data_IF_791348506413
#
_entry.id   IF_791348506413
#
_cell.length_a   1.000
_cell.length_b   1.000
_cell.length_c   1.000
_cell.angle_alpha   90.00
_cell.angle_beta   90.00
_cell.angle_gamma   90.00
#
_symmetry.space_group_name_H-M   'P 1'
#
loop_
_entity.id
_entity.type
_entity.pdbx_description
1 polymer ?
#
# COMPACT_ATOMS: atom_id res chain seq x y z
N UNK A 1 -3.34 7.31 11.07
CA UNK A 1 -2.25 7.81 10.97
C UNK A 1 -1.78 6.49 10.44
N UNK A 2 -1.25 6.30 9.12
CA UNK A 2 -0.69 5.06 8.64
C UNK A 2 -1.71 4.15 7.92
N UNK A 3 -2.87 4.43 7.83
CA UNK A 3 -3.95 3.46 7.44
C UNK A 3 -3.94 3.19 5.97
N UNK A 4 -3.52 2.47 5.59
CA UNK A 4 -4.30 2.07 4.14
C UNK A 4 -5.49 2.10 3.46
N UNK A 5 -5.27 3.03 2.21
CA UNK A 5 -6.32 3.11 1.43
C UNK A 5 -6.78 2.74 0.42
N UNK A 6 -7.68 2.26 -0.80
CA UNK A 6 -7.73 1.84 -1.91
C UNK A 6 -8.50 3.26 -2.51
N UNK A 7 -8.35 3.29 -3.75
CA UNK A 7 -8.92 4.07 -4.83
C UNK A 7 -9.71 3.39 -5.80
N UNK A 8 -10.65 3.74 -6.13
CA UNK A 8 -11.64 3.24 -7.07
C UNK A 8 -11.75 3.98 -7.99
N UNK A 9 -11.45 3.30 -9.61
CA UNK A 9 -12.23 2.06 -10.09
C UNK A 9 -10.78 1.36 -10.02
N UNK A 10 -9.34 1.91 -9.61
CA UNK A 10 -7.76 1.60 -10.55
C UNK A 10 -7.25 0.63 -9.26
N UNK A 11 -8.02 0.28 -8.32
CA UNK A 11 -7.43 -0.46 -7.27
C UNK A 11 -5.74 0.19 -6.46
N UNK A 12 -5.52 1.86 -6.70
CA UNK A 12 -4.47 2.06 -6.09
C UNK A 12 -4.27 2.32 -5.20
N UNK A 13 -3.21 1.42 -3.95
CA UNK A 13 -3.21 2.14 -2.59
C UNK A 13 -2.68 3.51 -2.38
N UNK A 14 -2.63 3.62 -1.43
CA UNK A 14 -2.83 5.06 -0.91
C UNK A 14 -2.75 4.91 0.79
N UNK A 15 -1.70 5.87 1.19
CA UNK A 15 -1.58 5.87 2.79
C UNK A 15 -2.21 7.32 3.38
N UNK A 16 -2.54 7.03 4.59
CA UNK A 16 -3.27 8.50 5.43
C UNK A 16 -2.16 8.51 6.18
N UNK A 17 -1.60 9.77 5.53
CA UNK A 17 -0.21 10.96 6.13
C UNK A 17 -0.73 12.23 6.61
N UNK A 18 -2.12 12.43 6.77
CA UNK A 18 -2.60 13.37 8.17
C UNK A 18 -4.30 13.48 7.77
N UNK A 19 -4.36 14.13 8.58
CA UNK A 19 -5.78 14.66 8.98
C UNK A 19 -6.48 16.43 9.20
N UNK A 20 -6.85 16.95 8.61
CA UNK A 20 -7.37 18.28 8.58
C UNK A 20 -8.63 18.00 9.06
N UNK A 21 -9.32 18.47 9.94
CA UNK A 21 -10.79 18.52 10.28
C UNK A 21 -11.43 17.05 10.04
N UNK A 22 -12.04 17.12 9.23
CA UNK A 22 -13.05 15.86 8.27
C UNK A 22 -12.57 15.61 7.67
N UNK A 23 -11.16 15.81 6.12
CA UNK A 23 -10.60 15.32 5.37
C UNK A 23 -9.55 14.32 5.60
N UNK A 24 -9.21 13.39 4.96
CA UNK A 24 -7.90 13.11 4.97
C UNK A 24 -7.31 12.97 4.20
N UNK A 25 -5.98 13.63 4.67
CA UNK A 25 -4.47 13.77 3.41
C UNK A 25 -4.28 12.35 3.30
N UNK A 26 -3.93 12.03 1.69
CA UNK A 26 -3.69 10.71 1.52
C UNK A 26 -2.35 10.58 0.19
N UNK A 27 -1.14 9.66 1.01
CA UNK A 27 -0.01 9.78 -0.45
C UNK A 27 -0.61 8.30 -0.79
N UNK A 28 -0.71 8.55 -2.26
CA UNK A 28 -0.51 7.10 -3.29
C UNK A 28 0.73 6.66 -3.27
N UNK A 29 0.87 5.34 -3.63
CA UNK A 29 1.93 4.21 -3.92
C UNK A 29 2.15 4.69 -4.87
N UNK A 30 1.51 5.06 -5.92
CA UNK A 30 1.28 4.85 -7.57
C UNK A 30 1.56 6.41 -8.30
N UNK A 31 1.32 6.15 -9.62
CA UNK A 31 1.20 7.59 -10.29
C UNK A 31 -0.33 7.64 -9.83
N UNK A 32 -0.66 9.49 -10.05
CA UNK A 32 -1.94 10.08 -9.54
C UNK A 32 -2.01 10.47 -11.10
N UNK A 33 -1.67 10.42 -12.64
CA UNK A 33 -2.05 10.36 -13.46
C UNK A 33 -3.63 9.76 -13.87
N UNK A 34 -4.61 10.35 -13.75
CA UNK A 34 -5.86 9.74 -14.04
C UNK A 34 -6.79 9.94 -12.61
N UNK A 35 -6.39 10.31 -11.82
CA UNK A 35 -7.12 10.80 -10.58
C UNK A 35 -7.54 11.93 -10.43
N UNK A 36 -8.75 12.20 -10.21
CA UNK A 36 -10.12 13.14 -10.15
C UNK A 36 -11.09 13.51 -8.99
N UNK A 37 -11.70 14.38 -8.58
CA UNK A 37 -12.20 14.58 -7.57
C UNK A 37 -13.63 13.72 -7.91
N UNK A 38 -14.39 13.44 -6.61
CA UNK A 38 -15.60 12.16 -6.58
C UNK A 38 -15.18 11.09 -6.85
N UNK A 39 -13.89 10.43 -6.94
CA UNK A 39 -13.46 8.90 -6.90
C UNK A 39 -13.71 8.02 -5.39
N UNK A 40 -14.44 7.28 -5.56
CA UNK A 40 -14.60 6.15 -4.30
C UNK A 40 -13.03 6.45 -3.53
N UNK A 41 -12.60 6.44 -2.22
CA UNK A 41 -11.88 5.76 -1.14
C UNK A 41 -12.45 4.72 0.02
N UNK A 42 -12.01 3.60 -0.33
CA UNK A 42 -12.31 2.71 0.59
C UNK A 42 -10.85 2.92 1.71
N UNK A 43 -11.10 2.67 2.70
CA UNK A 43 -10.32 2.19 4.18
C UNK A 43 -10.44 0.74 4.38
N UNK A 44 -8.77 0.68 4.02
CA UNK A 44 -8.56 -1.24 4.32
C UNK A 44 -8.86 -1.93 5.87
N UNK A 45 -8.21 -0.62 6.98
CA UNK A 45 -8.71 -0.80 8.55
C UNK A 45 -7.31 -1.29 8.97
N UNK A 46 -6.31 -1.71 7.87
CA UNK A 46 -4.88 -1.98 8.06
C UNK A 46 -3.60 -1.26 7.62
N UNK A 47 -2.89 -1.27 8.35
CA UNK A 47 -1.64 -0.62 8.44
C UNK A 47 -0.73 -1.36 6.88
N UNK A 48 0.03 -0.46 6.15
CA UNK A 48 0.98 -1.20 5.59
C UNK A 48 1.45 -2.27 6.13
N UNK A 49 2.16 -3.64 5.61
CA UNK A 49 2.67 -4.06 6.28
C UNK A 49 2.99 -5.18 5.52
N UNK A 50 4.46 -5.68 5.41
CA UNK A 50 5.63 -6.59 5.07
C UNK A 50 5.84 -8.18 5.70
N UNK A 51 5.71 -8.85 4.89
CA UNK A 51 6.21 -10.48 5.59
C UNK A 51 8.02 -9.76 6.19
N UNK A 52 8.08 -10.57 7.62
CA UNK A 52 9.32 -10.87 7.76
C UNK A 52 10.31 -12.19 8.42
N UNK A 53 11.30 -12.44 8.20
CA UNK A 53 11.53 -14.07 8.51
C UNK A 53 12.73 -14.31 8.04
N UNK A 54 13.51 -15.59 8.27
CA UNK A 54 14.81 -16.04 7.15
C UNK A 54 14.36 -16.23 6.07
N UNK A 55 12.82 -16.61 5.51
CA UNK A 55 12.73 -16.89 4.40
C UNK A 55 13.06 -15.53 3.19
N UNK A 56 13.47 -14.15 3.71
CA UNK A 56 14.09 -13.41 3.41
C UNK A 56 15.41 -12.93 2.97
N UNK A 57 16.43 -13.67 3.68
CA UNK A 57 17.28 -14.07 3.54
C UNK A 57 18.14 -13.90 2.35
N UNK A 58 18.77 -12.91 2.09
CA UNK A 58 19.46 -13.04 0.82
C UNK A 58 18.75 -12.70 -0.21
N UNK A 59 16.96 -12.34 -0.61
CA UNK A 59 16.08 -11.62 -1.08
C UNK A 59 16.18 -10.82 -1.67
N UNK A 60 16.09 -10.57 -3.12
CA UNK A 60 15.82 -9.12 -3.58
C UNK A 60 13.84 -8.43 -3.64
N UNK A 61 13.92 -7.48 -2.86
CA UNK A 61 12.44 -6.90 -2.54
C UNK A 61 11.82 -5.67 -3.21
N UNK A 62 10.89 -4.91 -3.23
CA UNK A 62 10.50 -3.49 -3.35
C UNK A 62 9.88 -3.67 -1.78
N UNK A 63 9.76 -1.95 -1.81
CA UNK A 63 8.86 -1.46 -0.45
C UNK A 63 7.74 -1.59 0.13
N UNK A 64 6.64 -2.90 -0.76
CA UNK A 64 5.53 -3.48 -0.86
C UNK A 64 6.01 -5.42 0.29
N UNK A 65 7.48 -5.43 0.05
CA UNK A 65 7.68 -6.66 0.47
C UNK A 65 7.40 -7.81 -0.86
N UNK A 66 7.63 -7.34 -1.62
CA UNK A 66 6.85 -8.13 -3.42
C UNK A 66 8.54 -8.98 -3.68
N UNK A 67 8.27 -10.04 -3.91
CA UNK A 67 9.61 -10.06 -4.57
C UNK A 67 9.97 -9.65 -5.75
N UNK A 68 11.71 -9.44 -5.99
CA UNK A 68 11.96 -8.12 -7.67
C UNK A 68 13.00 -9.58 -7.81
N UNK A 69 13.41 -10.63 -7.35
CA UNK A 69 14.61 -11.57 -7.95
C UNK A 69 14.09 -13.12 -8.23
N UNK A 70 12.29 -12.94 -8.93
CA UNK A 70 11.60 -13.71 -9.94
C UNK A 70 11.47 -15.43 -9.06
N UNK A 71 11.34 -15.26 -7.68
CA UNK A 71 11.36 -16.23 -6.32
C UNK A 71 9.95 -16.13 -5.96
N UNK A 72 9.30 -16.94 -5.68
CA UNK A 72 8.44 -16.42 -4.93
C UNK A 72 8.27 -16.63 -3.42
N UNK A 73 7.60 -15.85 -2.62
CA UNK A 73 7.89 -15.78 -1.42
C UNK A 73 7.05 -17.03 -0.73
N UNK A 74 7.54 -17.76 0.10
CA UNK A 74 7.56 -18.74 1.33
C UNK A 74 5.78 -18.60 1.71
N UNK A 75 4.87 -19.48 1.61
CA UNK A 75 4.01 -19.14 2.27
C UNK A 75 4.57 -18.51 3.82
N UNK A 76 4.34 -17.56 4.32
CA UNK A 76 4.70 -17.04 5.96
C UNK A 76 3.05 -16.88 6.61
N UNK A 77 3.03 -17.97 7.59
CA UNK A 77 1.69 -17.98 8.35
C UNK A 77 1.73 -16.34 8.87
#
# INVERSE_FOLDING_TARGET
MGELCCIKPGEELAEVVGINGSKALLSPFTSTIGLHCGQQVMALRRRHQVPVGEALLGRVIDGFGRPLDGRELPDVC
#
